data_IF_751004962850
#
_entry.id   IF_751004962850
#
_cell.length_a   1.000
_cell.length_b   1.000
_cell.length_c   1.000
_cell.angle_alpha   90.00
_cell.angle_beta   90.00
_cell.angle_gamma   90.00
#
_symmetry.space_group_name_H-M   'P 1'
#
loop_
_entity.id
_entity.type
_entity.pdbx_description
1 polymer ?
#
# COMPACT_ATOMS: atom_id res chain seq x y z
N UNK A 1 -34.63 0.29 -75.10
CA UNK A 1 -33.86 0.88 -73.87
C UNK A 1 -34.61 1.27 -72.84
N UNK A 2 -34.21 0.36 -71.73
CA UNK A 2 -34.45 0.71 -70.46
C UNK A 2 -33.85 -0.13 -69.59
N UNK A 3 -32.56 0.24 -68.87
CA UNK A 3 -31.85 0.26 -68.16
C UNK A 3 -31.89 -0.04 -66.66
N UNK A 4 -32.07 -1.34 -66.24
CA UNK A 4 -32.26 -1.56 -65.06
C UNK A 4 -31.02 -1.14 -64.52
N UNK A 5 -30.75 0.15 -63.40
CA UNK A 5 -30.20 0.01 -62.31
C UNK A 5 -30.50 -1.08 -60.97
N UNK A 6 -29.51 -2.14 -60.76
CA UNK A 6 -29.72 -2.47 -59.27
C UNK A 6 -28.49 -1.83 -58.73
N UNK A 7 -29.12 -0.92 -57.49
CA UNK A 7 -28.74 -0.56 -56.62
C UNK A 7 -27.87 -1.51 -55.80
N UNK A 8 -26.84 -1.15 -55.23
CA UNK A 8 -25.50 -2.64 -54.39
C UNK A 8 -26.08 -1.81 -53.10
N UNK A 9 -26.98 -2.53 -52.24
CA UNK A 9 -26.85 -2.03 -50.41
C UNK A 9 -25.74 -2.54 -50.30
N UNK A 10 -24.98 -1.86 -49.69
CA UNK A 10 -23.68 -2.04 -49.13
C UNK A 10 -23.97 -2.12 -47.63
N UNK A 11 -24.40 -3.14 -46.76
CA UNK A 11 -24.36 -3.18 -45.52
C UNK A 11 -23.34 -3.34 -44.31
N UNK A 12 -22.69 -1.66 -44.37
CA UNK A 12 -21.84 -1.28 -42.92
C UNK A 12 -21.68 -2.22 -42.29
N UNK A 13 -20.87 -2.81 -41.56
CA UNK A 13 -20.70 -3.85 -40.38
C UNK A 13 -19.98 -2.85 -39.36
N UNK A 14 -20.51 -1.85 -38.51
CA UNK A 14 -19.97 -1.74 -37.41
C UNK A 14 -19.29 -2.59 -36.69
N UNK A 15 -18.10 -2.22 -36.49
CA UNK A 15 -17.47 -3.37 -35.46
C UNK A 15 -17.50 -2.45 -34.32
N UNK A 16 -18.41 -2.54 -33.48
CA UNK A 16 -17.81 -2.11 -31.94
C UNK A 16 -16.97 -2.98 -31.21
N UNK A 17 -15.55 -2.39 -31.18
CA UNK A 17 -14.83 -2.57 -30.52
C UNK A 17 -15.01 -2.70 -28.66
N UNK A 18 -15.17 -3.58 -27.83
CA UNK A 18 -15.41 -3.36 -26.47
C UNK A 18 -13.89 -3.14 -25.93
N UNK A 19 -13.65 -1.85 -25.38
CA UNK A 19 -12.84 -1.87 -24.43
C UNK A 19 -12.94 -3.00 -23.16
N UNK A 20 -12.40 -3.97 -23.21
CA UNK A 20 -11.85 -4.50 -21.86
C UNK A 20 -11.36 -3.99 -21.08
N UNK A 21 -11.68 -3.66 -20.10
CA UNK A 21 -11.16 -3.48 -18.43
C UNK A 21 -10.13 -4.45 -17.73
N UNK A 22 -8.82 -4.13 -17.76
CA UNK A 22 -7.82 -4.96 -17.30
C UNK A 22 -7.43 -4.07 -15.80
N UNK A 23 -7.59 -5.35 -14.53
CA UNK A 23 -6.75 -4.45 -13.35
C UNK A 23 -5.50 -4.44 -13.85
N UNK A 24 -4.76 -3.18 -13.13
CA UNK A 24 -3.59 -2.79 -13.17
C UNK A 24 -3.05 -2.77 -11.56
N UNK A 25 -2.29 -3.13 -11.57
CA UNK A 25 -1.17 -3.18 -9.78
C UNK A 25 -0.24 -2.08 -10.01
N UNK A 26 0.36 -0.95 -9.17
CA UNK A 26 1.16 -0.61 -9.03
C UNK A 26 1.83 -0.40 -7.44
N UNK A 27 3.27 -0.68 -7.24
CA UNK A 27 4.18 -1.38 -5.78
C UNK A 27 4.11 0.10 -5.80
N UNK A 28 5.04 0.33 -4.60
CA UNK A 28 5.55 1.87 -4.15
C UNK A 28 6.44 1.09 -2.75
N UNK A 29 7.73 0.82 -3.49
CA UNK A 29 8.64 0.71 -2.01
C UNK A 29 8.99 1.99 -0.98
N UNK A 30 10.13 1.59 -0.20
CA UNK A 30 10.78 2.85 0.81
C UNK A 30 11.29 3.76 -0.69
N UNK A 31 11.41 4.78 0.06
CA UNK A 31 12.20 5.71 -0.74
C UNK A 31 12.91 6.60 0.59
N UNK A 32 12.26 7.00 1.51
CA UNK A 32 12.48 8.12 2.26
C UNK A 32 11.69 9.11 2.37
N UNK A 33 11.17 9.31 1.23
CA UNK A 33 10.61 10.57 0.89
C UNK A 33 8.76 10.55 0.43
N UNK A 34 7.99 11.42 -0.01
CA UNK A 34 6.76 11.53 -0.88
C UNK A 34 6.91 11.14 -2.05
N UNK A 35 6.24 10.20 -2.36
CA UNK A 35 5.45 9.29 -3.99
C UNK A 35 4.35 9.66 -4.15
N UNK A 36 3.88 9.99 -5.31
CA UNK A 36 3.40 10.41 -6.40
C UNK A 36 2.51 9.53 -7.39
N UNK A 37 1.19 9.20 -7.46
CA UNK A 37 0.11 8.43 -8.39
C UNK A 37 -0.98 9.54 -8.30
N UNK A 38 -0.96 9.50 -10.19
CA UNK A 38 -1.88 10.05 -11.09
C UNK A 38 -2.91 9.21 -11.22
N UNK A 39 -4.46 9.28 -11.21
CA UNK A 39 -5.36 8.54 -11.15
C UNK A 39 -5.64 8.77 -12.61
N UNK A 40 -5.63 7.64 -13.53
CA UNK A 40 -6.11 7.38 -14.87
C UNK A 40 -7.32 7.84 -15.43
N UNK A 41 -7.17 7.96 -16.67
CA UNK A 41 -8.41 8.12 -17.05
C UNK A 41 -9.42 7.34 -17.13
N UNK A 42 -11.14 7.35 -16.78
CA UNK A 42 -12.17 6.45 -16.63
C UNK A 42 -11.67 5.79 -14.73
N UNK A 43 -10.66 6.15 -13.85
CA UNK A 43 -10.88 5.20 -12.96
C UNK A 43 -11.40 6.34 -12.01
N UNK A 44 -12.40 5.71 -11.05
CA UNK A 44 -13.13 6.02 -10.03
C UNK A 44 -13.19 5.66 -8.61
N UNK A 45 -12.37 4.10 -8.82
CA UNK A 45 -12.18 3.87 -7.62
C UNK A 45 -10.93 2.34 -7.45
N UNK A 46 -10.04 3.39 -6.51
CA UNK A 46 -8.77 2.23 -6.62
C UNK A 46 -9.00 1.46 -5.09
N UNK A 47 -8.70 0.46 -5.56
CA UNK A 47 -7.85 -0.46 -3.96
C UNK A 47 -6.98 -0.40 -3.21
N UNK A 48 -7.11 0.00 -2.59
CA UNK A 48 -5.11 0.52 -1.86
C UNK A 48 -5.18 -0.14 -0.26
N UNK A 49 -3.66 -0.70 -0.72
CA UNK A 49 -3.27 -1.73 0.43
C UNK A 49 -1.61 -1.03 0.87
N UNK A 50 -1.85 -0.64 2.27
CA UNK A 50 -0.22 -0.48 2.83
C UNK A 50 -0.05 -1.47 3.84
N UNK A 51 1.38 -1.51 4.11
CA UNK A 51 1.67 -1.59 4.80
C UNK A 51 2.85 -1.02 5.98
N UNK A 52 2.76 -0.91 6.92
CA UNK A 52 4.01 -0.47 7.74
C UNK A 52 4.97 -0.87 8.21
N UNK A 53 5.84 -0.02 8.57
CA UNK A 53 7.39 -0.88 8.28
C UNK A 53 7.69 -1.17 9.89
N UNK A 54 8.43 -2.15 10.07
CA UNK A 54 8.92 -2.59 11.63
C UNK A 54 10.10 -1.57 12.15
N UNK A 55 9.89 -1.73 14.13
CA UNK A 55 10.68 -1.33 14.66
C UNK A 55 12.15 -1.93 14.20
N UNK A 56 13.31 -1.14 15.05
CA UNK A 56 14.53 -1.60 15.15
C UNK A 56 14.33 -3.19 15.87
N UNK A 57 15.03 -4.26 15.43
CA UNK A 57 15.30 -5.30 16.13
C UNK A 57 16.55 -5.46 17.00
N UNK A 58 16.53 -5.84 18.53
CA UNK A 58 17.70 -5.63 18.93
C UNK A 58 17.89 -7.00 19.18
N UNK A 59 19.45 -7.23 19.75
CA UNK A 59 19.92 -8.40 20.00
C UNK A 59 19.18 -9.35 20.88
N UNK A 60 18.24 -8.31 22.04
CA UNK A 60 17.62 -9.68 22.74
C UNK A 60 16.35 -9.81 22.52
N UNK A 61 15.73 -9.05 21.72
CA UNK A 61 14.02 -8.77 21.37
C UNK A 61 13.58 -8.69 19.82
N UNK A 62 12.81 -9.08 19.40
CA UNK A 62 11.91 -8.15 18.11
C UNK A 62 11.87 -7.10 18.17
N UNK A 63 11.81 -6.61 17.17
CA UNK A 63 11.18 -4.87 16.84
C UNK A 63 9.45 -5.27 16.67
N UNK A 64 8.67 -4.62 16.64
CA UNK A 64 7.18 -4.70 16.84
C UNK A 64 7.47 -4.94 14.79
N UNK A 65 6.43 -5.71 14.40
CA UNK A 65 5.96 -5.62 12.93
C UNK A 65 4.43 -4.60 12.61
N UNK A 66 5.28 -4.13 11.47
CA UNK A 66 4.03 -3.04 10.69
C UNK A 66 2.83 -3.85 10.46
N UNK A 67 1.76 -2.99 10.81
CA UNK A 67 0.16 -3.23 10.34
C UNK A 67 0.57 -3.74 9.22
N UNK A 68 -1.15 -4.35 8.31
CA UNK A 68 -1.57 -3.86 7.24
C UNK A 68 -2.72 -3.26 7.17
N UNK A 69 -3.06 -2.11 5.94
CA UNK A 69 -4.35 -1.75 6.04
C UNK A 69 -5.05 -2.05 4.60
N UNK A 70 -6.21 -1.76 3.88
CA UNK A 70 -6.91 -2.17 2.45
C UNK A 70 -7.93 -1.49 2.85
N UNK A 71 -9.00 -0.84 1.52
CA UNK A 71 -9.79 -0.75 1.29
C UNK A 71 -10.34 -0.38 -0.11
N UNK A 72 -11.20 -0.32 -0.66
CA UNK A 72 -11.68 0.84 -1.84
C UNK A 72 -11.60 2.35 -1.62
N UNK A 73 -10.81 2.93 -1.99
CA UNK A 73 -10.82 4.58 -2.37
C UNK A 73 -11.38 5.18 -3.24
N UNK A 74 -12.10 5.60 -3.10
CA UNK A 74 -12.96 6.69 -4.32
C UNK A 74 -12.05 7.34 -4.50
N UNK A 75 -12.19 7.88 -5.94
CA UNK A 75 -11.16 8.84 -6.61
C UNK A 75 -11.69 9.35 -7.88
N UNK A 76 -11.27 10.91 -8.20
CA UNK A 76 -11.37 11.30 -9.60
C UNK A 76 -10.55 11.39 -10.90
N UNK A 77 -10.54 10.84 -11.58
CA UNK A 77 -9.62 10.79 -12.66
C UNK A 77 -8.68 12.02 -12.63
N UNK A 78 -7.01 11.69 -13.02
CA UNK A 78 -6.56 13.16 -13.09
C UNK A 78 -6.16 13.66 -11.65
N UNK A 79 -6.65 13.25 -10.65
CA UNK A 79 -6.31 14.07 -9.49
C UNK A 79 -5.14 13.34 -8.79
N UNK A 80 -3.94 14.19 -7.96
CA UNK A 80 -3.11 12.76 -7.17
C UNK A 80 -2.95 12.83 -6.70
N UNK A 81 -2.75 11.36 -5.96
CA UNK A 81 -2.58 10.64 -4.59
C UNK A 81 -1.47 10.98 -4.10
N UNK A 82 -0.80 11.50 -3.03
CA UNK A 82 0.57 11.36 -2.14
C UNK A 82 0.51 10.44 -1.20
N UNK A 83 1.89 9.38 -1.09
CA UNK A 83 2.01 7.94 -1.26
C UNK A 83 3.42 8.41 -0.26
N UNK A 84 3.31 8.04 1.29
CA UNK A 84 4.17 8.01 1.59
C UNK A 84 4.73 6.09 2.70
N UNK A 85 5.57 6.12 2.02
CA UNK A 85 6.08 4.51 2.97
C UNK A 85 6.93 4.01 3.60
N UNK A 86 6.48 3.83 5.17
CA UNK A 86 7.39 3.54 6.29
C UNK A 86 8.83 3.53 6.40
N UNK A 87 9.70 3.98 6.60
CA UNK A 87 10.77 3.71 6.58
C UNK A 87 11.12 2.61 8.07
N UNK A 88 12.22 1.56 8.06
CA UNK A 88 12.45 0.81 9.04
C UNK A 88 12.77 1.10 10.24
N UNK A 89 12.70 0.89 11.70
CA UNK A 89 13.16 1.82 12.45
C UNK A 89 14.98 1.03 12.66
N UNK A 90 15.83 2.34 12.74
CA UNK A 90 16.98 2.16 13.24
C UNK A 90 17.86 1.62 14.04
N UNK A 91 18.69 0.95 14.42
CA UNK A 91 19.69 1.08 16.21
C UNK A 91 19.88 2.81 16.28
N UNK A 92 19.42 3.34 17.73
CA UNK A 92 20.06 4.41 18.41
C UNK A 92 21.42 3.88 19.09
N UNK A 93 22.24 4.36 18.10
CA UNK A 93 23.75 5.01 18.69
C UNK A 93 24.26 6.04 20.05
N UNK A 94 24.66 5.67 20.82
CA UNK A 94 25.23 7.25 21.57
C UNK A 94 24.67 7.24 22.41
N UNK A 95 25.22 7.71 24.11
CA UNK A 95 25.13 7.66 25.39
C UNK A 95 23.85 8.67 25.72
N UNK A 96 22.75 8.51 25.83
CA UNK A 96 21.57 9.18 25.73
C UNK A 96 21.38 10.10 24.42
N UNK A 97 21.75 9.90 23.23
CA UNK A 97 21.35 10.67 22.33
C UNK A 97 20.04 9.62 21.54
N UNK A 98 18.62 10.42 21.93
CA UNK A 98 17.85 9.86 21.11
C UNK A 98 17.53 9.46 19.40
N UNK A 99 17.84 8.57 18.87
CA UNK A 99 17.80 8.26 17.26
C UNK A 99 17.04 6.56 16.77
N UNK A 100 17.24 6.82 15.81
CA UNK A 100 16.80 5.40 14.66
C UNK A 100 15.19 5.28 14.85
N UNK A 101 14.64 6.78 14.63
CA UNK A 101 12.88 6.72 14.09
C UNK A 101 13.02 6.13 12.74
N UNK A 102 12.48 5.17 12.05
CA UNK A 102 11.65 4.91 11.02
C UNK A 102 10.74 6.08 10.28
N UNK A 103 11.34 6.36 8.99
CA UNK A 103 10.55 7.51 8.26
C UNK A 103 9.18 7.47 7.98
N UNK A 104 8.59 9.00 7.83
CA UNK A 104 7.09 8.79 8.29
C UNK A 104 6.62 8.26 9.74
N UNK A 105 6.97 8.50 10.74
CA UNK A 105 6.61 9.06 11.94
C UNK A 105 7.01 7.62 13.13
N UNK A 106 8.00 6.99 12.67
CA UNK A 106 8.65 6.61 13.86
C UNK A 106 9.38 7.51 14.73
N UNK A 107 9.09 7.01 16.15
CA UNK A 107 9.55 7.15 17.05
C UNK A 107 11.18 6.98 17.51
N UNK A 108 12.12 7.76 17.87
CA UNK A 108 13.19 7.81 18.64
C UNK A 108 13.82 6.79 19.73
N UNK A 109 14.29 5.74 19.75
CA UNK A 109 14.82 4.76 20.89
C UNK A 109 16.27 5.66 20.86
N UNK A 110 16.41 5.18 22.91
CA UNK A 110 17.73 5.75 23.35
C UNK A 110 18.73 4.57 23.54
N UNK A 111 20.11 4.20 23.67
CA UNK A 111 20.93 3.25 24.97
C UNK A 111 21.64 4.21 25.50
N UNK A 112 22.54 3.69 26.44
CA UNK A 112 23.70 4.31 27.68
C UNK A 112 24.94 4.75 26.91
N UNK A 113 25.10 4.34 25.54
CA UNK A 113 26.60 4.08 25.06
C UNK A 113 27.82 3.24 25.42
N UNK A 114 27.12 2.20 26.60
CA UNK A 114 28.21 1.46 26.15
C UNK A 114 28.58 0.55 25.19
N UNK A 115 29.81 0.45 24.56
CA UNK A 115 30.07 0.56 23.11
C UNK A 115 30.47 -1.36 23.25
N UNK A 116 30.12 -2.20 24.30
CA UNK A 116 29.95 -3.77 23.41
C UNK A 116 28.70 -3.83 23.26
N UNK A 117 27.85 -3.36 23.24
CA UNK A 117 25.84 -3.33 22.81
C UNK A 117 25.81 -2.40 21.63
N UNK A 118 26.59 -2.89 20.69
CA UNK A 118 26.48 -1.99 19.07
C UNK A 118 25.17 -3.13 18.93
N UNK A 119 23.69 -2.47 18.57
CA UNK A 119 22.60 -2.91 17.95
C UNK A 119 21.53 -2.98 19.23
N UNK A 120 21.70 -3.05 20.35
CA UNK A 120 20.82 -2.93 21.47
C UNK A 120 19.45 -2.84 21.38
N UNK A 121 19.42 -1.31 20.93
CA UNK A 121 18.13 -0.58 20.83
C UNK A 121 17.95 -0.01 19.86
N UNK A 122 16.63 -0.17 19.40
CA UNK A 122 16.81 1.24 17.91
C UNK A 122 15.06 2.16 18.13
N UNK A 123 14.80 3.17 17.14
CA UNK A 123 13.79 3.15 16.91
C UNK A 123 12.14 2.60 16.24
N UNK A 124 11.46 3.00 16.62
CA UNK A 124 10.16 2.47 16.01
C UNK A 124 10.01 2.64 14.56
N UNK A 125 9.08 1.71 13.97
CA UNK A 125 8.76 1.97 12.46
C UNK A 125 7.63 3.04 11.76
N UNK A 126 7.72 3.67 10.97
CA UNK A 126 7.03 4.68 10.06
C UNK A 126 6.25 3.86 9.81
N UNK A 127 4.82 4.73 9.73
CA UNK A 127 3.75 4.56 9.15
C UNK A 127 4.03 4.68 7.48
N UNK A 128 2.65 3.28 6.67
CA UNK A 128 2.36 3.74 5.26
C UNK A 128 1.36 4.22 5.19
N UNK A 129 1.04 5.19 4.43
CA UNK A 129 -0.60 5.83 4.22
C UNK A 129 -0.51 6.36 3.17
N UNK A 130 -1.72 6.51 2.53
CA UNK A 130 -2.24 7.16 1.18
C UNK A 130 -2.89 8.65 2.11
N UNK A 131 -2.74 9.75 1.22
CA UNK A 131 -3.23 10.65 1.23
C UNK A 131 -4.39 11.78 0.21
N UNK A 132 -4.70 11.96 0.16
CA UNK A 132 -5.63 12.57 -0.92
C UNK A 132 -6.52 14.31 -0.62
N UNK A 133 -6.80 14.60 -1.31
CA UNK A 133 -7.07 16.41 -1.33
C UNK A 133 -5.85 16.78 -0.80
N UNK A 134 -4.23 16.54 -0.25
CA UNK A 134 -3.57 17.65 0.17
C UNK A 134 -2.49 16.19 0.12
N UNK A 135 -1.09 16.69 0.68
CA UNK A 135 -0.07 16.22 1.23
C UNK A 135 0.13 16.13 2.92
N UNK A 136 -0.62 16.83 4.22
CA UNK A 136 -0.72 16.70 5.59
C UNK A 136 -0.86 15.83 5.83
N UNK A 137 -0.39 15.58 6.98
CA UNK A 137 -0.70 14.56 7.81
C UNK A 137 -2.96 14.46 8.22
N UNK A 138 -3.30 15.66 8.05
CA UNK A 138 -4.59 15.53 8.02
C UNK A 138 -5.47 14.90 6.84
N UNK A 139 -4.71 14.82 5.66
CA UNK A 139 -5.58 14.02 4.29
C UNK A 139 -4.93 13.04 4.60
N UNK A 140 -5.15 12.25 5.51
CA UNK A 140 -4.76 10.47 5.12
C UNK A 140 -6.08 10.44 5.15
N UNK A 141 -5.97 8.93 4.11
CA UNK A 141 -7.56 8.31 3.83
C UNK A 141 -7.66 6.89 4.57
N UNK A 142 -6.13 6.36 4.54
CA UNK A 142 -5.48 4.96 4.69
C UNK A 142 -4.58 5.15 5.31
N UNK A 143 -4.27 4.71 6.73
CA UNK A 143 -2.83 4.32 7.06
C UNK A 143 -2.73 3.11 7.66
N UNK A 144 -1.48 2.37 7.40
CA UNK A 144 -0.88 1.22 8.16
C UNK A 144 0.10 1.31 9.43
N UNK A 145 -0.13 1.13 10.36
CA UNK A 145 0.64 1.54 11.43
C UNK A 145 2.28 1.32 11.71
N UNK A 146 3.17 1.57 11.87
CA UNK A 146 4.24 1.09 12.17
C UNK A 146 4.26 0.59 13.53
N UNK A 147 5.23 -0.70 14.02
CA UNK A 147 5.76 -1.36 14.92
C UNK A 147 7.10 -0.88 15.83
N UNK A 148 6.83 -0.51 16.78
CA UNK A 148 7.67 -0.02 18.25
C UNK A 148 9.15 -0.53 18.12
N UNK A 149 10.15 0.13 18.67
CA UNK A 149 11.29 -0.29 18.48
C UNK A 149 11.67 -1.13 19.90
N UNK A 150 12.86 -2.30 20.02
CA UNK A 150 12.82 -2.76 21.05
C UNK A 150 13.85 -2.66 21.50
N UNK A 151 14.15 -3.70 23.05
CA UNK A 151 15.55 -3.48 23.62
C UNK A 151 16.35 -4.26 23.85
N UNK A 152 17.74 -4.42 24.33
CA UNK A 152 18.04 -5.12 24.72
C UNK A 152 18.01 -6.33 25.95
N UNK A 153 16.77 -5.70 27.05
CA UNK A 153 16.58 -6.47 28.24
C UNK A 153 15.37 -7.66 27.59
N UNK A 154 15.12 -8.39 26.46
CA UNK A 154 14.44 -8.98 25.56
C UNK A 154 13.01 -8.52 25.64
N UNK A 155 12.69 -7.02 25.62
CA UNK A 155 11.39 -6.48 25.54
C UNK A 155 11.20 -6.11 23.86
N UNK A 156 10.66 -7.26 23.97
CA UNK A 156 9.51 -6.51 22.40
C UNK A 156 9.19 -5.05 22.13
N UNK A 157 8.89 -4.88 20.87
CA UNK A 157 8.40 -3.93 20.37
C UNK A 157 7.02 -4.00 19.93
N UNK A 158 6.06 -3.14 20.48
CA UNK A 158 4.85 -3.34 20.43
C UNK A 158 4.52 -3.36 18.40
N UNK A 159 3.36 -4.35 18.24
CA UNK A 159 3.19 -4.60 16.42
C UNK A 159 2.34 -3.13 16.35
N UNK A 160 2.15 -2.66 15.35
CA UNK A 160 2.07 -1.29 14.48
C UNK A 160 0.53 -2.55 13.91
N UNK A 161 -0.50 -1.14 13.56
CA UNK A 161 -1.52 -1.78 13.10
C UNK A 161 -2.90 -2.03 13.79
N UNK A 162 -3.85 -2.95 13.32
CA UNK A 162 -5.55 -2.68 14.29
C UNK A 162 -5.88 -0.95 14.57
N UNK A 163 -7.39 -1.09 14.48
CA UNK A 163 -7.96 0.25 15.30
C UNK A 163 -6.55 0.99 16.53
N UNK A 164 -5.73 -0.26 17.08
CA UNK A 164 -5.06 -0.09 18.37
C UNK A 164 -4.20 -0.93 18.19
N UNK A 165 -3.11 0.24 18.08
CA UNK A 165 -1.36 -0.24 18.22
C UNK A 165 -1.36 -1.49 19.85
N UNK A 166 -0.22 -2.49 19.26
CA UNK A 166 0.24 -3.21 20.79
C UNK A 166 1.06 -2.22 21.57
N UNK A 167 0.78 -2.66 22.75
CA UNK A 167 1.94 -2.02 23.72
C UNK A 167 3.21 -2.61 23.64
N UNK A 168 4.62 -2.51 24.12
CA UNK A 168 5.50 -2.84 23.77
C UNK A 168 5.71 -3.42 25.14
N UNK A 169 6.67 -4.36 25.32
CA UNK A 169 6.76 -5.12 26.15
C UNK A 169 7.64 -4.44 27.31
N UNK A 170 7.77 -4.72 28.49
CA UNK A 170 7.72 -4.14 29.66
C UNK A 170 8.72 -5.06 30.19
N UNK A 171 10.28 -3.96 31.00
CA UNK A 171 10.96 -4.80 31.84
C UNK A 171 10.93 -3.91 32.65
N UNK A 172 11.41 -4.35 34.39
CA UNK A 172 11.96 -3.50 35.44
C UNK A 172 11.26 -2.13 35.77
N UNK A 173 9.67 -2.10 35.52
CA UNK A 173 9.43 -0.92 36.45
C UNK A 173 8.69 0.19 35.48
N UNK A 174 8.18 1.53 35.80
CA UNK A 174 8.22 2.48 35.17
C UNK A 174 6.75 2.32 33.76
N UNK A 175 6.37 3.33 33.57
CA UNK A 175 5.28 3.72 32.51
C UNK A 175 5.67 2.45 31.26
N UNK A 176 4.23 1.89 31.06
CA UNK A 176 4.06 0.93 29.83
C UNK A 176 4.23 1.92 28.48
N UNK A 177 4.86 1.68 27.88
CA UNK A 177 4.64 1.70 26.13
C UNK A 177 3.85 1.58 25.51
N UNK A 178 2.60 2.34 25.40
CA UNK A 178 1.03 1.73 25.44
C UNK A 178 1.48 2.00 23.72
N UNK A 179 0.21 0.81 23.25
CA UNK A 179 -0.18 1.36 21.53
C UNK A 179 -0.45 2.95 21.14
N UNK A 180 -0.30 3.25 20.25
CA UNK A 180 -1.49 4.23 19.77
C UNK A 180 -3.08 3.78 18.90
N UNK A 181 -4.16 4.31 19.74
CA UNK A 181 -5.71 4.52 19.19
C UNK A 181 -6.35 5.39 18.07
N UNK A 182 -7.00 5.59 18.22
CA UNK A 182 -8.13 6.23 16.70
C UNK A 182 -7.87 7.32 17.09
N UNK A 183 -7.61 7.75 18.42
CA UNK A 183 -7.93 9.21 18.98
C UNK A 183 -6.97 9.68 19.75
N UNK A 184 -6.20 8.84 20.52
CA UNK A 184 -4.57 9.66 21.37
C UNK A 184 -3.86 8.47 21.03
N UNK A 185 -2.12 9.14 20.94
CA UNK A 185 -1.25 8.68 20.93
C UNK A 185 -1.00 7.88 22.28
N UNK A 186 -0.04 6.79 21.60
CA UNK A 186 0.42 6.22 23.11
C UNK A 186 1.36 6.94 24.08
N UNK A 187 1.46 6.15 25.51
CA UNK A 187 2.07 7.07 26.57
C UNK A 187 3.48 7.61 26.06
N UNK A 188 3.86 8.56 27.16
CA UNK A 188 4.71 9.26 27.24
C UNK A 188 5.51 10.07 25.42
N UNK A 189 4.72 10.49 24.52
CA UNK A 189 4.97 11.24 23.87
C UNK A 189 4.32 10.84 22.18
N UNK A 190 4.03 9.58 22.25
CA UNK A 190 2.75 9.77 20.87
C UNK A 190 1.91 10.08 20.92
N UNK A 191 1.85 10.55 19.67
CA UNK A 191 0.47 11.83 18.93
C UNK A 191 0.06 11.62 17.74
N UNK A 192 -0.59 12.31 17.18
CA UNK A 192 -0.88 12.46 15.82
C UNK A 192 0.06 12.13 14.90
N UNK A 193 0.14 11.09 13.72
CA UNK A 193 1.13 11.24 13.08
C UNK A 193 2.42 10.52 13.32
N UNK A 194 2.60 10.32 14.67
CA UNK A 194 4.35 10.44 15.10
C UNK A 194 4.00 9.42 16.56
N UNK A 195 5.11 8.65 16.28
CA UNK A 195 5.62 7.82 17.29
C UNK A 195 6.11 8.49 18.80
N UNK A 196 5.98 8.37 20.09
CA UNK A 196 7.05 8.64 21.24
C UNK A 196 8.79 8.64 21.19
N UNK A 197 8.98 9.58 21.16
CA UNK A 197 10.21 9.63 21.10
C UNK A 197 11.32 9.54 22.90
N UNK A 198 12.35 8.75 22.62
CA UNK A 198 13.01 8.48 24.27
C UNK A 198 13.77 10.31 24.53
N UNK A 199 13.92 10.40 25.68
CA UNK A 199 13.82 11.77 25.81
C UNK A 199 15.50 11.23 27.10
N UNK A 200 16.45 12.04 26.81
CA UNK A 200 18.17 12.00 26.85
C UNK A 200 18.14 12.04 28.79
N UNK A 201 17.20 12.69 29.37
CA UNK A 201 16.63 12.64 30.81
C UNK A 201 15.77 10.91 31.11
N UNK A 202 15.94 10.28 30.24
CA UNK A 202 14.87 9.35 31.19
C UNK A 202 15.52 7.84 31.38
N UNK A 203 15.35 7.19 31.87
CA UNK A 203 16.28 5.65 32.00
C UNK A 203 16.52 5.06 31.03
N UNK A 204 17.70 4.96 30.39
CA UNK A 204 18.26 4.69 29.25
C UNK A 204 17.62 3.28 28.51
N UNK A 205 17.72 2.62 27.51
CA UNK A 205 17.34 1.63 27.07
C UNK A 205 15.61 1.40 26.66
N UNK A 206 15.04 2.76 25.79
CA UNK A 206 14.40 2.93 25.83
C UNK A 206 13.63 2.42 23.99
N UNK A 207 12.79 1.75 23.74
CA UNK A 207 12.55 1.08 22.29
C UNK A 207 11.86 3.05 21.90
N UNK A 208 11.69 3.49 20.54
CA UNK A 208 11.17 4.53 20.55
C UNK A 208 9.78 3.88 19.43
N UNK A 209 8.75 4.31 19.91
CA UNK A 209 7.25 4.05 19.13
C UNK A 209 7.29 4.27 17.89
N UNK A 210 6.55 3.38 17.39
CA UNK A 210 5.64 3.25 16.08
C UNK A 210 5.10 4.51 15.19
N UNK A 211 5.31 4.42 14.25
CA UNK A 211 4.15 5.47 13.60
C UNK A 211 2.98 5.10 13.55
N UNK A 212 1.76 5.88 13.16
CA UNK A 212 0.29 5.37 12.96
C UNK A 212 -0.30 6.51 12.27
N UNK A 213 -1.92 5.98 12.98
CA UNK A 213 -2.62 7.32 12.95
C UNK A 213 -2.32 7.80 13.71
N UNK A 214 -2.63 7.51 15.22
CA UNK A 214 -1.55 8.40 16.31
C UNK A 214 -0.99 6.90 16.61
N UNK A 215 0.78 7.61 16.73
CA UNK A 215 1.53 6.81 16.83
C UNK A 215 1.53 6.33 18.62
N UNK A 216 2.17 5.06 18.51
CA UNK A 216 2.85 4.68 19.63
C UNK A 216 3.73 5.31 20.74
N UNK A 217 3.34 4.81 22.08
CA UNK A 217 4.15 5.63 23.22
C UNK A 217 5.92 5.15 23.28
N UNK A 218 6.63 5.73 24.01
CA UNK A 218 8.06 5.22 24.49
C UNK A 218 7.67 4.88 26.14
N UNK A 219 8.73 4.06 26.65
CA UNK A 219 8.75 3.80 28.09
C UNK A 219 9.88 4.59 28.87
N UNK A 220 9.83 4.68 30.01
CA UNK A 220 10.82 5.70 30.81
C UNK A 220 11.61 4.59 31.77
N UNK A 221 11.48 3.75 31.67
CA UNK A 221 11.89 2.16 31.73
C UNK A 221 12.62 0.64 30.88
N UNK A 222 13.72 1.20 30.30
CA UNK A 222 14.47 -0.21 29.58
C UNK A 222 13.44 -0.91 29.02
N UNK A 223 12.54 -0.31 28.12
CA UNK A 223 11.57 -1.27 27.65
C UNK A 223 11.07 -1.08 25.73
N UNK A 224 10.33 -1.56 25.33
CA UNK A 224 10.19 -1.35 24.06
C UNK A 224 9.20 -0.68 23.91
N UNK A 225 9.08 0.20 22.47
CA UNK A 225 8.42 0.99 22.50
C UNK A 225 6.42 0.17 21.63
N UNK A 226 5.58 0.97 22.22
CA UNK A 226 4.26 0.67 22.05
C UNK A 226 4.13 0.94 20.07
N UNK A 227 3.37 0.01 19.04
CA UNK A 227 3.05 0.23 18.24
C UNK A 227 2.15 1.16 17.66
N UNK A 228 1.98 2.33 16.54
CA UNK A 228 0.99 2.67 16.04
C UNK A 228 -0.02 2.57 15.85
N UNK A 229 -1.30 2.95 15.62
CA UNK A 229 -2.46 2.57 15.23
C UNK A 229 -2.96 3.01 13.68
N UNK A 230 -3.47 1.45 13.12
CA UNK A 230 -3.72 2.01 11.30
C UNK A 230 -5.21 2.94 11.42
N UNK A 231 -5.08 3.34 10.25
CA UNK A 231 -6.98 4.57 10.17
C UNK A 231 -7.23 3.81 8.30
N UNK A 232 -8.56 3.69 8.52
CA UNK A 232 -9.39 3.12 7.32
C UNK A 232 -10.68 4.23 7.39
N UNK A 233 -10.50 5.36 7.98
CA UNK A 233 -11.88 6.10 7.88
C UNK A 233 -12.24 6.54 6.46
N UNK A 234 -10.86 6.67 5.44
CA UNK A 234 -11.16 7.60 4.30
C UNK A 234 -11.53 6.58 3.58
N UNK A 235 -11.65 4.97 3.58
CA UNK A 235 -12.16 3.92 2.85
C UNK A 235 -13.14 3.10 2.69
N UNK A 236 -14.11 2.74 1.58
CA UNK A 236 -15.01 1.97 1.81
C UNK A 236 -14.64 0.16 1.88
N UNK A 237 -15.16 -0.41 2.89
CA UNK A 237 -14.82 -1.78 3.30
C UNK A 237 -13.19 -2.42 3.63
N UNK A 238 -13.34 -1.18 4.35
CA UNK A 238 -11.58 -1.26 5.09
C UNK A 238 -11.56 -2.47 6.15
N UNK A 239 -10.32 -2.80 6.18
CA UNK A 239 -9.85 -3.12 6.81
C UNK A 239 -8.52 -3.14 7.12
N UNK A 240 -8.22 -4.03 8.83
CA UNK A 240 -6.76 -3.81 9.14
C UNK A 240 -6.25 -4.85 10.21
N UNK A 241 -5.12 -5.33 9.96
CA UNK A 241 -4.50 -6.29 10.80
C UNK A 241 -3.31 -5.56 11.28
N UNK A 242 -3.05 -5.71 12.53
CA UNK A 242 -1.66 -5.55 13.17
C UNK A 242 -0.43 -6.68 12.83
N UNK A 243 0.84 -6.11 13.15
CA UNK A 243 1.74 -7.10 13.45
C UNK A 243 2.21 -8.10 11.58
N UNK A 244 2.22 -7.39 10.53
CA UNK A 244 2.57 -8.27 9.01
C UNK A 244 3.94 -7.98 8.66
N UNK A 245 4.44 -6.59 8.96
CA UNK A 245 5.42 -6.70 7.88
C UNK A 245 6.80 -6.24 8.61
N UNK A 246 7.92 -7.12 8.21
CA UNK A 246 9.02 -6.55 8.38
C UNK A 246 9.91 -6.16 7.75
N UNK A 247 10.83 -5.32 7.80
CA UNK A 247 11.63 -4.20 7.22
C UNK A 247 10.81 -3.38 6.76
N UNK A 248 11.10 -2.53 6.42
CA UNK A 248 10.64 -1.12 5.47
C UNK A 248 8.98 -1.38 5.02
N UNK A 249 8.33 -0.32 5.20
CA UNK A 249 6.98 -0.37 4.06
C UNK A 249 6.62 -1.28 3.22
N UNK A 250 5.74 -0.86 2.48
CA UNK A 250 5.04 -0.78 1.01
C UNK A 250 3.87 -0.65 1.25
N UNK A 251 3.27 0.35 -0.24
CA UNK A 251 2.20 0.31 -0.31
C UNK A 251 1.67 -0.48 -1.92
N UNK A 252 0.57 -0.86 -1.78
CA UNK A 252 -0.28 -1.17 -3.71
C UNK A 252 -1.36 -0.56 -3.82
N UNK A 253 -1.80 -0.18 -5.09
CA UNK A 253 -3.01 0.39 -5.54
C UNK A 253 -3.52 -0.57 -6.75
N UNK A 254 -4.35 -1.09 -6.81
CA UNK A 254 -4.79 -1.99 -8.26
C UNK A 254 -6.50 -0.88 -8.40
N UNK A 255 -6.20 -1.28 -9.46
CA UNK A 255 -7.57 -0.62 -10.37
C UNK A 255 -8.06 -1.08 -11.80
N UNK A 256 -9.09 -1.06 -12.37
CA UNK A 256 -9.31 -1.57 -13.34
C UNK A 256 -9.31 -0.56 -14.68
N UNK A 257 -8.80 -0.40 -15.74
CA UNK A 257 -8.17 0.31 -16.31
C UNK A 257 -8.88 0.21 -17.88
N UNK A 258 -9.26 0.44 -18.94
CA UNK A 258 -9.61 0.52 -20.08
C UNK A 258 -8.38 0.09 -20.99
N UNK A 259 -8.06 -1.10 -21.50
CA UNK A 259 -6.46 -1.37 -22.83
C UNK A 259 -7.73 -0.92 -24.20
N UNK A 260 -6.77 -0.29 -24.71
CA UNK A 260 -6.72 0.44 -26.07
C UNK A 260 -7.01 -1.11 -27.08
N UNK A 261 -8.03 -1.05 -27.57
CA UNK A 261 -8.05 -2.07 -28.42
C UNK A 261 -7.37 -2.15 -29.48
N UNK A 262 -6.39 -2.74 -30.05
CA UNK A 262 -5.60 -2.86 -31.35
C UNK A 262 -6.77 -2.69 -32.64
N UNK A 263 -6.58 -1.84 -33.19
CA UNK A 263 -7.78 -1.81 -34.41
C UNK A 263 -7.26 -3.03 -35.23
N UNK A 264 -8.29 -4.06 -35.14
CA UNK A 264 -8.17 -4.62 -36.50
C UNK A 264 -8.05 -4.12 -37.41
N UNK A 265 -6.89 -4.33 -38.64
CA UNK A 265 -6.61 -3.39 -39.83
C UNK A 265 -8.11 -3.82 -40.57
N UNK A 266 -9.11 -2.76 -41.25
CA UNK A 266 -9.74 -2.71 -42.02
C UNK A 266 -9.48 -3.63 -43.47
N UNK A 267 -9.93 -4.44 -43.47
CA UNK A 267 -9.32 -5.38 -44.78
C UNK A 267 -9.96 -4.69 -46.04
N UNK A 268 -9.06 -4.21 -46.14
CA UNK A 268 -8.65 -3.62 -47.87
C UNK A 268 -10.13 -3.96 -48.43
N UNK A 269 -10.51 -3.18 -49.85
CA UNK A 269 -11.66 -4.01 -50.34
C UNK A 269 -11.52 -5.21 -50.99
N UNK A 270 -10.11 -5.87 -51.15
CA UNK A 270 -9.63 -6.69 -51.98
C UNK A 270 -9.60 -7.57 -50.98
N UNK A 271 -9.63 -7.79 -49.74
CA UNK A 271 -9.81 -8.53 -48.77
C UNK A 271 -11.12 -8.93 -48.94
N UNK A 272 -12.15 -8.29 -48.88
CA UNK A 272 -13.81 -8.80 -48.71
C UNK A 272 -13.93 -9.88 -49.69
N UNK A 273 -13.28 -9.38 -51.17
CA UNK A 273 -13.41 -9.83 -52.43
C UNK A 273 -12.95 -11.63 -52.16
N UNK A 274 -11.83 -11.46 -51.54
CA UNK A 274 -11.22 -12.99 -51.22
C UNK A 274 -12.14 -13.85 -50.08
N UNK A 275 -13.00 -13.62 -49.22
CA UNK A 275 -14.18 -14.03 -48.35
C UNK A 275 -15.61 -14.47 -49.46
N UNK A 276 -15.37 -13.39 -49.97
CA UNK A 276 -16.60 -13.45 -51.37
C UNK A 276 -16.31 -14.69 -51.89
N UNK A 277 -15.35 -14.58 -52.77
CA UNK A 277 -14.94 -16.16 -53.88
C UNK A 277 -15.22 -17.04 -52.95
N UNK A 278 -14.65 -17.18 -51.70
CA UNK A 278 -15.02 -18.65 -51.37
C UNK A 278 -15.99 -19.18 -50.79
N UNK A 279 -17.03 -18.30 -50.85
CA UNK A 279 -18.73 -18.76 -50.83
C UNK A 279 -19.64 -18.68 -51.81
N UNK A 280 -18.70 -18.56 -53.04
CA UNK A 280 -19.46 -19.20 -54.00
C UNK A 280 -19.05 -20.32 -55.01
N UNK A 281 -18.10 -20.68 -54.30
CA UNK A 281 -17.56 -21.47 -54.78
C UNK A 281 -18.08 -23.04 -54.41
N UNK A 282 -18.39 -22.89 -52.97
CA UNK A 282 -18.88 -24.40 -52.25
C UNK A 282 -20.45 -24.49 -52.83
N UNK A 283 -21.28 -23.65 -53.95
CA UNK A 283 -22.52 -23.80 -53.47
C UNK A 283 -22.53 -24.52 -54.92
N UNK A 284 -21.57 -24.71 -55.77
CA UNK A 284 -21.90 -25.01 -56.93
C UNK A 284 -21.43 -26.57 -57.38
N UNK A 285 -20.76 -27.20 -56.33
CA UNK A 285 -20.79 -29.01 -55.90
C UNK A 285 -21.80 -29.32 -55.22
N UNK A 286 -23.16 -28.89 -55.22
CA UNK A 286 -24.21 -29.57 -54.26
C UNK A 286 -25.11 -29.87 -55.10
N UNK A 287 -25.05 -30.29 -56.65
CA UNK A 287 -26.51 -30.58 -57.32
C UNK A 287 -26.21 -32.24 -57.97
N UNK A 288 -26.67 -32.96 -57.76
CA UNK A 288 -27.06 -34.20 -57.72
C UNK A 288 -27.16 -34.74 -58.76
N UNK A 289 -26.26 -35.35 -59.56
CA UNK A 289 -26.80 -36.02 -60.86
C UNK A 289 -27.77 -37.12 -60.61
N UNK A 290 -29.20 -37.08 -61.02
CA UNK A 290 -30.16 -38.44 -61.39
C UNK A 290 -29.41 -39.35 -62.05
N UNK A 291 -29.58 -40.40 -62.02
CA UNK A 291 -29.56 -42.07 -62.93
C UNK A 291 -30.14 -41.81 -63.18
N UNK A 292 -30.59 -42.20 -64.88
CA UNK A 292 -31.72 -42.66 -65.18
C UNK A 292 -31.38 -44.12 -65.26
N UNK A 293 -32.32 -44.85 -64.79
CA UNK A 293 -32.42 -46.81 -64.89
C UNK A 293 -33.39 -47.06 -66.38
N UNK A 294 -32.52 -47.27 -67.55
CA UNK A 294 -33.19 -48.62 -67.76
C UNK A 294 -32.30 -50.10 -68.58
#
# INVERSE_FOLDING_TARGET
MRKLERGLLIAGILAFASAMAQAQTTTFNYTGAEQTFVVPAGVTTITVEAWGASGWSGTGAPGGLGGYATGNLSVTPGETLYIYVGGQGTVANGDRVPAGGGFNGGGNGQSNGFEDIDGSVGGGGGASDFRQGGNTLNDRVLVAGGGGGATENATPGGNGGGLTGSDGGQCCGGSLATGGTQVAGGSLGGSFGQGGNADPVMTPWNGGGGGGWYGGGVSDAHSGGGGGSSYIGGVSGGSTTGGVRSGDGMVALTYSAAVASTPVPALSHWGLLALGLILVIAATWAIPRRRASR
#
